data_IF_587315195896
#
_entry.id   IF_587315195896
#
_cell.length_a   1.000
_cell.length_b   1.000
_cell.length_c   1.000
_cell.angle_alpha   90.00
_cell.angle_beta   90.00
_cell.angle_gamma   90.00
#
_symmetry.space_group_name_H-M   'P 1'
#
loop_
_entity.id
_entity.type
_entity.pdbx_description
1 polymer ?
#
# COMPACT_ATOMS: atom_id res chain seq x y z
N UNK A 1 17.01 2.40 2.14
CA UNK A 1 16.99 1.09 3.07
C UNK A 1 16.28 0.15 2.76
N UNK A 2 16.36 -0.79 2.79
CA UNK A 2 15.93 -2.17 2.31
C UNK A 2 14.70 -2.82 3.18
N UNK A 3 13.49 -2.89 3.01
CA UNK A 3 12.37 -3.27 3.44
C UNK A 3 13.06 -4.57 4.28
N UNK A 4 13.60 -5.60 4.00
CA UNK A 4 14.44 -6.75 4.55
C UNK A 4 15.33 -6.82 5.37
N UNK A 5 16.19 -5.31 5.50
CA UNK A 5 17.09 -5.28 6.51
C UNK A 5 16.29 -4.02 7.78
N UNK A 6 15.14 -3.93 7.71
CA UNK A 6 14.59 -3.18 8.90
C UNK A 6 14.23 -3.93 10.03
N UNK A 7 14.41 -3.23 11.22
CA UNK A 7 13.36 -3.60 12.51
C UNK A 7 12.24 -3.33 12.11
N UNK A 8 11.69 -4.18 13.47
CA UNK A 8 10.54 -3.88 13.51
C UNK A 8 9.63 -2.16 13.90
N UNK A 9 10.74 -1.96 14.65
CA UNK A 9 10.97 -0.33 15.02
C UNK A 9 10.55 0.21 13.40
N UNK A 10 11.49 0.30 12.77
CA UNK A 10 11.66 1.08 11.73
C UNK A 10 10.34 0.74 10.45
N UNK A 11 9.70 -0.45 10.79
CA UNK A 11 8.73 -0.89 9.88
C UNK A 11 7.30 -0.21 10.25
N UNK A 12 7.16 -0.37 11.45
CA UNK A 12 5.95 0.33 12.22
C UNK A 12 5.96 2.04 12.19
N UNK A 13 7.39 2.64 11.82
CA UNK A 13 7.40 4.22 12.23
C UNK A 13 7.17 4.03 10.58
N UNK A 14 7.60 3.42 9.63
CA UNK A 14 7.20 3.33 7.86
C UNK A 14 5.36 3.24 7.86
N UNK A 15 5.12 2.77 8.49
CA UNK A 15 3.76 2.20 8.06
C UNK A 15 2.87 3.54 8.69
N UNK A 16 3.42 3.95 9.99
CA UNK A 16 3.02 4.91 10.63
C UNK A 16 3.09 6.50 9.70
N UNK A 17 3.61 6.33 9.28
CA UNK A 17 4.36 7.99 8.05
C UNK A 17 3.27 7.38 7.30
N UNK A 18 3.23 6.10 6.22
CA UNK A 18 2.32 5.86 5.06
C UNK A 18 1.02 6.27 5.54
N UNK A 19 0.63 5.81 6.31
CA UNK A 19 -1.01 5.92 7.24
C UNK A 19 -0.93 7.31 7.42
N UNK A 20 -0.36 8.34 7.98
CA UNK A 20 -0.54 9.75 7.73
C UNK A 20 -0.92 10.68 6.56
N UNK A 21 0.56 10.22 5.61
CA UNK A 21 0.56 10.75 4.72
C UNK A 21 -0.24 10.43 3.31
N UNK A 22 -0.69 9.16 2.94
CA UNK A 22 -1.00 8.37 1.99
C UNK A 22 -2.38 7.47 2.86
N UNK A 23 -2.86 7.94 3.49
CA UNK A 23 -4.06 7.02 3.90
C UNK A 23 -4.85 5.79 3.18
N UNK A 24 -4.92 6.01 1.85
CA UNK A 24 -5.48 5.09 0.74
C UNK A 24 -4.74 4.61 0.88
N UNK A 25 -3.40 4.16 0.17
CA UNK A 25 -2.42 3.31 0.09
C UNK A 25 -2.09 2.43 1.08
N UNK A 26 -2.06 3.05 2.35
CA UNK A 26 -2.32 2.46 3.98
C UNK A 26 -3.77 1.78 3.96
N UNK A 27 -4.93 2.01 3.54
CA UNK A 27 -6.38 1.00 3.22
C UNK A 27 -5.80 -0.05 2.56
N UNK A 28 -5.41 -0.18 1.21
CA UNK A 28 -5.25 -0.75 0.25
C UNK A 28 -4.13 -2.02 1.02
N UNK A 29 -2.97 -1.62 1.41
CA UNK A 29 -2.02 -2.67 2.48
C UNK A 29 -3.18 -3.53 3.06
N UNK A 30 -4.06 -2.91 3.87
CA UNK A 30 -4.65 -3.64 4.86
C UNK A 30 -5.67 -4.64 4.44
N UNK A 31 -6.22 -3.77 3.12
CA UNK A 31 -7.30 -4.71 2.48
C UNK A 31 -6.56 -6.20 1.88
N UNK A 32 -5.56 -5.77 1.28
CA UNK A 32 -4.37 -6.82 0.84
C UNK A 32 -4.07 -7.93 1.72
N UNK A 33 -3.58 -7.72 3.03
CA UNK A 33 -3.17 -8.22 4.30
C UNK A 33 -5.09 -9.04 4.50
N UNK A 34 -6.33 -8.20 4.63
CA UNK A 34 -7.38 -9.07 4.79
C UNK A 34 -7.62 -9.77 3.67
N UNK A 35 -7.34 -10.01 2.88
CA UNK A 35 -7.26 -10.71 2.00
C UNK A 35 -8.86 -10.39 0.81
N UNK A 36 -9.16 -8.85 0.71
CA UNK A 36 -10.09 -8.57 0.34
C UNK A 36 -9.79 -7.97 -0.87
N UNK A 37 -8.36 -7.66 -1.17
CA UNK A 37 -7.72 -7.20 -2.42
C UNK A 37 -6.48 -8.51 -2.61
N UNK A 38 -6.54 -8.85 -4.02
CA UNK A 38 -6.52 -10.48 -4.43
C UNK A 38 -5.05 -9.96 -4.61
N UNK A 39 -3.98 -10.77 -5.27
CA UNK A 39 -3.15 -11.00 -5.35
C UNK A 39 -2.76 -10.15 -6.87
N UNK A 40 -3.53 -10.91 -7.60
CA UNK A 40 -4.01 -10.37 -9.12
C UNK A 40 -4.26 -8.84 -9.81
N UNK A 41 -5.10 -8.15 -8.53
CA UNK A 41 -5.48 -6.94 -8.64
C UNK A 41 -3.75 -6.10 -8.24
N UNK A 42 -3.21 -6.69 -7.47
CA UNK A 42 -1.81 -5.90 -6.64
C UNK A 42 -0.91 -6.39 -8.18
N UNK A 43 -0.88 -7.29 -8.64
CA UNK A 43 -0.23 -7.45 -9.58
C UNK A 43 -0.64 -6.21 -10.54
N UNK A 44 -1.81 -6.15 -11.20
CA UNK A 44 -2.10 -5.26 -12.21
C UNK A 44 -1.82 -3.78 -11.60
N UNK A 45 -2.15 -3.81 -10.23
CA UNK A 45 -1.74 -2.47 -9.72
C UNK A 45 0.26 -2.10 -9.90
N UNK A 46 0.72 -3.18 -10.00
CA UNK A 46 2.17 -2.65 -9.86
C UNK A 46 2.66 -2.66 -11.63
N UNK A 47 1.61 -3.18 -12.33
CA UNK A 47 1.88 -3.60 -13.75
C UNK A 47 1.91 -1.64 -14.38
N UNK A 48 0.96 -0.85 -13.02
CA UNK A 48 0.70 0.26 -14.06
C UNK A 48 1.65 1.64 -13.94
N UNK A 49 1.47 2.46 -14.86
CA UNK A 49 1.92 4.00 -14.98
C UNK A 49 1.89 4.52 -13.44
N UNK A 50 3.20 5.09 -13.36
CA UNK A 50 3.27 6.03 -11.80
C UNK A 50 1.60 6.78 -11.98
N UNK A 51 1.63 7.59 -13.28
CA UNK A 51 0.09 8.53 -12.82
C UNK A 51 -0.94 7.96 -12.62
N UNK A 52 -0.99 6.11 -12.93
CA UNK A 52 -2.14 5.22 -13.24
C UNK A 52 -2.30 4.74 -11.77
N UNK A 53 -1.10 4.49 -11.12
CA UNK A 53 -1.20 4.17 -9.61
C UNK A 53 -1.31 5.36 -8.44
N UNK A 54 -1.36 6.33 -8.97
CA UNK A 54 -1.10 7.46 -8.61
C UNK A 54 -2.87 7.93 -8.01
N UNK A 55 -3.72 7.59 -9.57
CA UNK A 55 -4.99 7.55 -9.70
C UNK A 55 -5.58 6.60 -8.63
N UNK A 56 -5.33 5.24 -9.47
CA UNK A 56 -5.63 4.25 -8.63
C UNK A 56 -5.47 4.29 -7.05
N UNK A 57 -5.03 5.10 -6.10
CA UNK A 57 -4.77 5.23 -4.94
C UNK A 57 -5.41 5.97 -4.18
N UNK A 58 -5.71 7.37 -5.32
CA UNK A 58 -6.67 8.87 -4.79
C UNK A 58 -7.97 8.46 -4.48
N UNK A 59 -8.48 7.00 -5.90
CA UNK A 59 -9.76 7.12 -5.66
C UNK A 59 -9.84 5.46 -4.95
N UNK A 60 -8.84 5.23 -4.56
CA UNK A 60 -9.02 3.74 -3.82
C UNK A 60 -10.03 4.01 -2.12
N UNK A 61 -11.00 3.07 -2.10
CA UNK A 61 -11.84 3.19 -1.00
C UNK A 61 -11.47 1.48 -0.23
N UNK A 62 -12.08 1.67 0.94
CA UNK A 62 -11.57 0.59 1.76
C UNK A 62 -13.33 -0.66 1.07
N UNK A 63 -12.61 -1.81 1.61
CA UNK A 63 -13.25 -3.26 1.24
C UNK A 63 -13.65 -3.90 2.51
#
# INVERSE_FOLDING_TARGET
MNLNDMTQQEFDELLAEVKENTPNLFQFIEDFIDKKVTREEVCVYLSMTSDQQQNYIDNYQAR
#
